data_IF_656782145373
#
_entry.id   IF_656782145373
#
_cell.length_a   1.000
_cell.length_b   1.000
_cell.length_c   1.000
_cell.angle_alpha   90.00
_cell.angle_beta   90.00
_cell.angle_gamma   90.00
#
_symmetry.space_group_name_H-M   'P 1'
#
loop_
_entity.id
_entity.type
_entity.pdbx_description
1 polymer ?
#
# COMPACT_ATOMS: atom_id res chain seq x y z
N UNK A 1 -55.43 -10.99 -63.93
CA UNK A 1 -54.66 -12.02 -64.41
C UNK A 1 -53.61 -11.70 -64.78
N UNK A 2 -52.58 -12.31 -64.13
CA UNK A 2 -51.70 -13.14 -63.45
C UNK A 2 -51.29 -12.51 -62.56
N UNK A 3 -50.61 -13.21 -61.35
CA UNK A 3 -49.43 -13.37 -60.52
C UNK A 3 -49.39 -14.99 -60.78
N UNK A 4 -48.22 -15.36 -61.42
CA UNK A 4 -47.29 -15.55 -60.04
C UNK A 4 -45.53 -15.55 -60.45
N UNK A 5 -44.86 -15.58 -59.17
CA UNK A 5 -43.80 -16.17 -58.85
C UNK A 5 -42.86 -16.69 -59.66
N UNK A 6 -41.21 -17.20 -59.27
CA UNK A 6 -40.56 -17.47 -57.75
C UNK A 6 -39.52 -17.48 -58.10
N UNK A 7 -38.02 -16.86 -57.51
CA UNK A 7 -36.76 -17.25 -56.85
C UNK A 7 -36.08 -15.62 -56.96
N UNK A 8 -35.68 -15.85 -55.14
CA UNK A 8 -35.35 -16.49 -54.20
C UNK A 8 -33.98 -16.26 -54.34
N UNK A 9 -33.15 -15.47 -54.16
CA UNK A 9 -32.05 -15.43 -54.24
C UNK A 9 -31.57 -14.73 -52.29
N UNK A 10 -30.87 -16.24 -51.89
CA UNK A 10 -31.16 -15.66 -50.27
C UNK A 10 -30.00 -15.08 -49.66
N UNK A 11 -30.19 -13.82 -49.50
CA UNK A 11 -29.01 -12.80 -48.77
C UNK A 11 -28.49 -14.07 -47.22
N UNK A 12 -27.26 -14.22 -47.07
CA UNK A 12 -26.64 -15.03 -45.87
C UNK A 12 -27.09 -14.04 -44.58
N UNK A 13 -27.30 -15.14 -43.36
CA UNK A 13 -27.68 -15.05 -42.33
C UNK A 13 -26.85 -13.56 -41.64
N UNK A 14 -27.28 -12.90 -40.55
CA UNK A 14 -25.96 -11.84 -40.01
C UNK A 14 -25.56 -12.85 -39.20
N UNK A 15 -23.91 -12.67 -39.48
CA UNK A 15 -23.20 -14.08 -38.35
C UNK A 15 -23.62 -13.12 -36.65
N UNK A 16 -23.77 -14.34 -36.16
CA UNK A 16 -23.68 -14.26 -34.53
C UNK A 16 -22.44 -13.49 -34.28
N UNK A 17 -22.78 -12.27 -33.68
CA UNK A 17 -21.52 -12.04 -33.16
C UNK A 17 -22.06 -10.25 -32.58
N UNK A 18 -22.39 -11.10 -30.90
CA UNK A 18 -22.40 -10.52 -29.68
C UNK A 18 -22.53 -11.47 -28.65
N UNK A 19 -21.16 -11.72 -28.35
CA UNK A 19 -20.85 -12.29 -26.68
C UNK A 19 -19.79 -11.20 -26.62
N UNK A 20 -19.58 -10.02 -27.72
CA UNK A 20 -18.33 -9.35 -26.69
C UNK A 20 -18.61 -8.15 -26.66
N UNK A 21 -19.93 -7.40 -26.86
CA UNK A 21 -20.75 -6.35 -26.27
C UNK A 21 -21.23 -5.91 -24.93
N UNK A 22 -21.48 -7.62 -24.44
CA UNK A 22 -21.74 -7.84 -22.92
C UNK A 22 -20.67 -7.56 -22.03
N UNK A 23 -19.34 -8.11 -22.16
CA UNK A 23 -18.39 -8.03 -21.61
C UNK A 23 -17.48 -6.64 -21.75
N UNK A 24 -18.11 -5.58 -23.14
CA UNK A 24 -17.79 -4.19 -22.81
C UNK A 24 -18.82 -3.84 -21.00
N UNK A 25 -19.38 -3.93 -21.09
CA UNK A 25 -20.64 -3.34 -20.58
C UNK A 25 -20.62 -3.78 -19.11
N UNK A 26 -20.43 -4.84 -18.65
CA UNK A 26 -20.34 -5.48 -17.52
C UNK A 26 -18.56 -4.69 -17.54
N UNK A 27 -17.60 -4.54 -17.69
CA UNK A 27 -16.35 -3.84 -17.75
C UNK A 27 -16.04 -2.44 -16.81
N UNK A 28 -17.30 -1.57 -17.80
CA UNK A 28 -17.58 -0.36 -17.26
C UNK A 28 -17.97 -0.09 -16.28
N UNK A 29 -19.12 -1.15 -15.94
CA UNK A 29 -20.19 -1.11 -14.85
C UNK A 29 -19.67 -1.61 -13.49
N UNK A 30 -18.15 -2.81 -13.43
CA UNK A 30 -17.68 -2.91 -12.76
C UNK A 30 -16.65 -1.64 -12.39
N UNK A 31 -15.96 -0.98 -13.13
CA UNK A 31 -14.91 0.24 -12.93
C UNK A 31 -15.87 1.15 -12.19
N UNK A 32 -16.59 1.77 -12.70
CA UNK A 32 -17.94 2.48 -11.78
C UNK A 32 -17.81 1.97 -10.33
N UNK A 33 -18.70 1.11 -10.35
CA UNK A 33 -19.12 0.33 -8.69
C UNK A 33 -18.17 0.21 -8.06
N UNK A 34 -16.90 -0.45 -8.36
CA UNK A 34 -15.27 -0.23 -8.20
C UNK A 34 -14.23 0.82 -7.68
N UNK A 35 -15.21 1.80 -8.12
CA UNK A 35 -14.84 3.12 -7.86
C UNK A 35 -15.73 4.10 -6.84
N UNK A 36 -16.62 3.38 -6.56
CA UNK A 36 -17.32 4.24 -5.17
C UNK A 36 -17.24 3.61 -4.02
N UNK A 37 -17.39 4.36 -3.18
CA UNK A 37 -16.94 4.13 -1.53
C UNK A 37 -17.73 2.60 -1.23
N UNK A 38 -17.25 1.56 -0.47
CA UNK A 38 -17.96 0.78 0.25
C UNK A 38 -19.32 0.80 0.71
N UNK A 39 -19.82 2.08 1.40
CA UNK A 39 -21.09 2.01 1.50
C UNK A 39 -22.32 2.69 0.51
N UNK A 40 -21.69 3.18 -0.43
CA UNK A 40 -22.32 3.22 -1.97
C UNK A 40 -22.46 2.23 -2.74
N UNK A 41 -21.46 1.56 -2.75
CA UNK A 41 -21.49 0.86 -3.22
C UNK A 41 -22.71 -0.45 -3.56
N UNK A 42 -23.61 -0.86 -2.68
CA UNK A 42 -23.90 -2.05 -2.31
C UNK A 42 -25.71 -1.38 -2.95
N UNK A 43 -25.79 0.01 -2.61
CA UNK A 43 -26.97 0.44 -3.73
C UNK A 43 -26.88 0.75 -5.50
N UNK A 44 -25.69 1.50 -5.38
CA UNK A 44 -25.45 1.45 -6.78
C UNK A 44 -25.15 0.09 -7.94
N UNK A 45 -25.14 -0.80 -7.03
CA UNK A 45 -25.10 -2.69 -7.19
C UNK A 45 -26.52 -2.89 -7.86
N UNK A 46 -27.36 -2.72 -6.94
CA UNK A 46 -28.51 -2.78 -7.10
C UNK A 46 -29.41 -2.44 -7.77
N UNK A 47 -28.93 -0.71 -8.09
CA UNK A 47 -29.28 0.13 -9.05
C UNK A 47 -29.20 -0.24 -10.51
N UNK A 48 -27.86 -0.66 -10.83
CA UNK A 48 -26.83 -1.10 -12.20
C UNK A 48 -27.99 -2.43 -12.43
N UNK A 49 -27.81 -2.98 -11.75
CA UNK A 49 -28.50 -4.26 -11.71
C UNK A 49 -29.72 -4.44 -12.20
N UNK A 50 -30.89 -3.57 -11.27
CA UNK A 50 -31.66 -3.41 -11.79
C UNK A 50 -32.67 -2.42 -13.28
N UNK A 51 -31.30 -1.81 -13.53
CA UNK A 51 -31.58 -0.72 -14.97
C UNK A 51 -30.88 -2.04 -16.36
N UNK A 52 -30.15 -2.70 -15.61
CA UNK A 52 -29.02 -3.74 -17.05
C UNK A 52 -30.97 -5.11 -17.03
N UNK A 53 -31.51 -5.84 -16.27
CA UNK A 53 -33.18 -6.06 -16.57
C UNK A 53 -33.96 -4.93 -16.97
N UNK A 54 -34.15 -3.56 -17.35
CA UNK A 54 -34.92 -2.94 -17.91
C UNK A 54 -35.01 -2.90 -19.24
N UNK A 55 -33.56 -2.66 -19.46
CA UNK A 55 -32.80 -2.76 -20.79
C UNK A 55 -32.76 -4.48 -21.43
N UNK A 56 -33.26 -5.43 -20.61
CA UNK A 56 -33.50 -6.55 -21.15
C UNK A 56 -32.21 -7.45 -21.26
N UNK A 57 -31.16 -7.26 -20.80
CA UNK A 57 -29.87 -7.93 -20.88
C UNK A 57 -29.92 -8.48 -18.73
N UNK A 58 -30.81 -9.79 -18.62
CA UNK A 58 -30.91 -10.32 -17.79
C UNK A 58 -29.64 -10.92 -16.88
N UNK A 59 -28.56 -11.39 -18.57
CA UNK A 59 -27.47 -12.25 -17.98
C UNK A 59 -26.67 -11.47 -17.43
N UNK A 60 -25.64 -9.65 -17.48
CA UNK A 60 -25.41 -9.03 -17.15
C UNK A 60 -26.02 -8.50 -15.75
N UNK A 61 -27.14 -8.49 -15.70
CA UNK A 61 -27.49 -8.23 -14.03
C UNK A 61 -27.80 -9.30 -13.49
N UNK A 62 -27.33 -10.38 -13.25
CA UNK A 62 -26.93 -11.29 -12.53
C UNK A 62 -25.21 -11.44 -12.03
N UNK A 63 -24.44 -10.90 -13.08
CA UNK A 63 -23.34 -10.49 -13.20
C UNK A 63 -22.36 -9.80 -12.47
N UNK A 64 -23.55 -8.44 -12.67
CA UNK A 64 -23.41 -7.20 -11.93
C UNK A 64 -23.87 -8.20 -10.21
N UNK A 65 -25.14 -9.18 -9.98
CA UNK A 65 -25.25 -9.01 -8.29
C UNK A 65 -24.39 -9.88 -7.97
N UNK A 66 -23.54 -10.47 -8.62
CA UNK A 66 -22.56 -11.54 -8.50
C UNK A 66 -21.46 -10.59 -7.75
N UNK A 67 -21.15 -9.70 -7.93
CA UNK A 67 -20.28 -8.22 -7.55
C UNK A 67 -20.23 -8.20 -5.97
N UNK A 68 -18.71 -8.39 -5.93
CA UNK A 68 -18.65 -8.15 -3.93
C UNK A 68 -18.52 -6.51 -3.50
N UNK A 69 -18.88 -6.80 -2.66
CA UNK A 69 -18.52 -5.56 -1.93
C UNK A 69 -17.09 -5.29 -1.32
N UNK A 70 -16.51 -3.93 -1.77
CA UNK A 70 -15.18 -4.44 -1.29
C UNK A 70 -14.75 -4.15 0.11
N UNK A 71 -13.53 -4.61 0.56
CA UNK A 71 -13.61 -4.02 2.24
C UNK A 71 -12.68 -2.95 1.62
N UNK A 72 -13.12 -2.32 2.81
CA UNK A 72 -12.15 -0.62 3.02
C UNK A 72 -10.79 -0.81 2.99
N UNK A 73 -10.27 -1.57 2.97
CA UNK A 73 -8.99 -1.42 2.31
C UNK A 73 -8.63 -2.29 0.99
N UNK A 74 -8.94 -3.02 0.51
CA UNK A 74 -9.35 -3.67 -1.15
C UNK A 74 -9.83 -2.28 -1.81
N UNK A 75 -10.98 -1.11 -0.98
CA UNK A 75 -11.43 -0.10 -1.79
C UNK A 75 -10.12 0.98 -1.92
N UNK A 76 -9.50 1.01 -0.95
CA UNK A 76 -8.70 1.96 -0.54
C UNK A 76 -7.04 1.94 -1.63
N UNK A 77 -6.94 0.81 -1.61
CA UNK A 77 -5.71 -0.15 -2.85
C UNK A 77 -6.23 0.61 -3.98
N UNK A 78 -8.07 0.11 -4.66
CA UNK A 78 -8.43 0.36 -5.68
C UNK A 78 -8.47 1.76 -5.92
N UNK A 79 -8.59 2.75 -4.95
CA UNK A 79 -8.48 3.93 -5.52
C UNK A 79 -7.05 5.10 -5.36
N UNK A 80 -6.13 4.51 -4.72
CA UNK A 80 -4.90 4.32 -5.02
C UNK A 80 -4.42 4.21 -7.12
N UNK A 81 -4.70 2.85 -7.04
CA UNK A 81 -4.13 2.03 -8.45
C UNK A 81 -5.27 3.31 -9.53
N UNK A 82 -6.50 3.85 -9.08
CA UNK A 82 -7.24 4.31 -10.05
C UNK A 82 -7.14 6.29 -10.75
N UNK A 83 -6.50 6.85 -9.34
CA UNK A 83 -6.20 8.00 -9.15
C UNK A 83 -4.35 8.14 -9.19
N UNK A 84 -3.86 7.50 -9.14
CA UNK A 84 -2.77 7.36 -9.45
C UNK A 84 -1.55 6.25 -10.46
N UNK A 85 -2.24 6.30 -11.51
CA UNK A 85 -1.77 5.00 -12.53
C UNK A 85 -0.28 5.09 -12.63
N UNK A 86 0.04 6.28 -12.82
CA UNK A 86 1.54 5.69 -13.30
C UNK A 86 2.15 5.38 -12.26
N UNK A 87 1.93 5.45 -10.60
CA UNK A 87 2.51 5.32 -9.84
C UNK A 87 2.48 3.98 -9.41
N UNK A 88 1.19 3.19 -10.01
CA UNK A 88 1.08 1.70 -10.15
C UNK A 88 1.99 1.05 -10.87
N UNK A 89 2.35 1.67 -12.38
CA UNK A 89 3.27 1.29 -13.07
C UNK A 89 4.76 1.69 -12.91
N UNK A 90 5.31 2.15 -12.10
CA UNK A 90 6.55 2.19 -11.11
C UNK A 90 6.09 1.26 -10.51
N UNK A 91 5.42 0.59 -9.28
CA UNK A 91 5.49 -0.27 -8.64
C UNK A 91 5.53 -1.57 -9.33
N UNK A 92 4.84 -1.90 -10.32
CA UNK A 92 4.80 -2.90 -11.39
C UNK A 92 6.47 -3.28 -12.28
N UNK A 93 6.97 -1.92 -12.31
CA UNK A 93 8.18 -1.66 -12.55
C UNK A 93 8.69 -2.43 -12.26
N UNK A 94 9.09 -2.13 -10.76
CA UNK A 94 9.83 -2.32 -9.41
C UNK A 94 9.60 -4.10 -9.12
N UNK A 95 8.38 -4.22 -9.41
CA UNK A 95 8.15 -5.56 -8.96
C UNK A 95 8.98 -6.66 -9.75
N UNK A 96 9.04 -6.31 -11.48
CA UNK A 96 9.84 -6.71 -12.60
C UNK A 96 11.25 -6.75 -12.40
N UNK A 97 11.82 -5.80 -11.96
CA UNK A 97 13.35 -6.39 -11.81
C UNK A 97 13.60 -6.66 -10.00
N UNK A 98 12.98 -7.02 -9.44
CA UNK A 98 12.93 -7.80 -8.10
C UNK A 98 12.85 -8.98 -8.69
N UNK A 99 11.72 -9.74 -9.68
CA UNK A 99 11.79 -10.80 -10.00
C UNK A 99 12.91 -11.40 -11.33
N UNK A 100 13.61 -10.36 -11.58
CA UNK A 100 15.17 -10.65 -12.90
C UNK A 100 15.25 -10.71 -11.95
N UNK A 101 15.98 -9.78 -10.89
CA UNK A 101 17.32 -10.14 -10.19
C UNK A 101 17.10 -11.06 -8.74
N UNK A 102 16.03 -12.25 -8.54
CA UNK A 102 15.99 -12.92 -7.72
C UNK A 102 16.44 -14.02 -9.41
N UNK A 103 15.82 -13.73 -10.70
CA UNK A 103 16.16 -15.12 -11.61
C UNK A 103 17.58 -15.03 -11.67
N UNK A 104 17.94 -14.20 -12.07
CA UNK A 104 19.73 -13.31 -12.23
C UNK A 104 20.73 -13.85 -11.39
N UNK A 105 19.78 -14.20 -9.77
CA UNK A 105 20.64 -14.14 -8.45
C UNK A 105 21.62 -13.40 -8.13
N UNK A 106 21.47 -12.31 -8.56
CA UNK A 106 21.98 -10.80 -7.88
C UNK A 106 21.88 -10.38 -6.82
N UNK A 107 22.90 -11.01 -5.50
CA UNK A 107 22.55 -10.64 -4.15
C UNK A 107 22.63 -9.04 -4.06
N UNK A 108 23.63 -8.45 -4.77
CA UNK A 108 23.65 -6.76 -4.97
C UNK A 108 22.65 -6.25 -4.97
N UNK A 109 22.16 -6.51 -6.20
CA UNK A 109 20.98 -5.74 -6.75
C UNK A 109 19.37 -5.94 -5.72
N UNK A 110 19.35 -7.04 -5.78
CA UNK A 110 18.71 -7.84 -4.41
C UNK A 110 18.59 -7.10 -3.30
N UNK A 111 19.49 -6.60 -2.62
CA UNK A 111 19.36 -5.51 -1.50
C UNK A 111 18.95 -4.12 -1.75
N UNK A 112 19.45 -3.97 -2.71
CA UNK A 112 19.30 -2.48 -3.56
C UNK A 112 17.79 -2.55 -3.26
N UNK A 113 17.25 -3.22 -4.37
CA UNK A 113 15.66 -2.85 -4.91
C UNK A 113 14.71 -3.38 -3.62
N UNK A 114 15.50 -4.16 -2.20
CA UNK A 114 14.34 -4.86 -1.27
C UNK A 114 14.22 -3.35 -0.93
N UNK A 115 15.61 -2.35 -0.16
CA UNK A 115 15.40 -1.58 0.37
C UNK A 115 14.47 -0.50 -0.51
N UNK A 116 14.59 -0.25 -1.73
CA UNK A 116 13.17 0.59 -2.56
C UNK A 116 12.31 -0.05 -2.38
N UNK A 117 11.85 -0.68 -2.42
CA UNK A 117 10.72 -1.53 -2.11
C UNK A 117 9.78 -1.49 -0.88
N UNK A 118 10.73 -1.60 0.19
CA UNK A 118 10.04 -0.90 1.69
C UNK A 118 9.74 0.71 1.48
N UNK A 119 10.40 1.24 0.85
CA UNK A 119 10.17 2.91 0.97
C UNK A 119 9.18 2.96 -0.14
N UNK A 120 9.10 2.51 -1.11
CA UNK A 120 7.90 2.44 -2.39
C UNK A 120 7.02 2.57 -1.60
N UNK A 121 6.34 1.30 -1.27
CA UNK A 121 5.24 -0.10 -0.23
C UNK A 121 5.03 1.06 0.77
N UNK A 122 5.57 1.49 1.36
CA UNK A 122 5.17 2.24 3.03
C UNK A 122 4.33 3.72 2.43
N UNK A 123 5.54 4.20 1.21
CA UNK A 123 5.11 5.62 0.46
C UNK A 123 3.41 5.58 0.02
N UNK A 124 2.82 5.00 -0.70
CA UNK A 124 2.04 4.32 -1.75
C UNK A 124 1.03 3.87 -0.33
N UNK A 125 1.24 3.24 0.81
CA UNK A 125 0.22 2.96 1.59
C UNK A 125 -0.29 3.81 2.08
N UNK A 126 0.65 4.80 2.94
CA UNK A 126 0.33 6.27 3.20
C UNK A 126 -0.83 7.28 2.37
N UNK A 127 0.05 7.10 0.59
CA UNK A 127 -1.05 7.81 -0.23
C UNK A 127 -2.42 7.04 0.01
N UNK A 128 -2.35 5.75 -0.27
CA UNK A 128 -3.79 4.81 0.01
C UNK A 128 -4.67 6.08 0.91
N UNK A 129 -3.96 5.78 2.34
CA UNK A 129 -4.56 6.10 3.90
C UNK A 129 -5.39 7.50 3.48
N UNK A 130 -4.45 8.66 2.76
CA UNK A 130 -4.56 10.06 2.78
C UNK A 130 -5.79 10.53 1.86
N UNK A 131 -6.06 9.20 0.71
CA UNK A 131 -7.06 9.41 -0.22
C UNK A 131 -8.45 9.12 0.23
N UNK A 132 -8.23 7.78 0.89
CA UNK A 132 -9.53 7.49 1.66
C UNK A 132 -10.10 8.24 2.52
N UNK A 133 -9.04 9.11 3.18
CA UNK A 133 -9.29 10.25 3.97
C UNK A 133 -10.40 11.66 3.17
N UNK A 134 -10.18 12.02 2.35
CA UNK A 134 -10.08 13.08 1.08
C UNK A 134 -11.44 12.61 0.94
N UNK A 135 -11.97 11.48 1.11
CA UNK A 135 -13.37 10.89 0.58
C UNK A 135 -14.30 10.39 1.85
N UNK A 136 -13.75 10.83 2.97
CA UNK A 136 -14.33 10.97 4.28
C UNK A 136 -14.17 9.35 5.20
N UNK A 137 -13.37 8.87 4.60
CA UNK A 137 -13.06 7.16 5.31
C UNK A 137 -11.75 6.98 6.12
N UNK A 138 -11.61 7.47 7.18
CA UNK A 138 -10.11 7.13 7.51
C UNK A 138 -10.09 5.42 8.02
N UNK A 139 -8.97 5.07 7.47
CA UNK A 139 -8.51 3.56 7.56
C UNK A 139 -8.15 3.30 8.83
N UNK A 140 -8.08 2.41 9.57
CA UNK A 140 -7.54 1.85 10.53
C UNK A 140 -5.80 1.70 10.39
N UNK A 141 -4.74 1.31 11.28
CA UNK A 141 -3.63 0.70 11.50
C UNK A 141 -3.78 -0.84 10.34
N UNK A 142 -4.24 -1.62 10.99
CA UNK A 142 -4.97 -2.76 10.64
C UNK A 142 -5.22 -2.44 8.62
N UNK A 143 -6.00 -2.08 7.97
CA UNK A 143 -6.63 -1.79 6.86
C UNK A 143 -5.61 -1.31 6.28
N UNK A 144 -4.78 -0.40 6.98
CA UNK A 144 -3.10 0.13 6.20
C UNK A 144 -2.48 -0.90 5.92
N UNK A 145 -2.22 -2.10 6.72
CA UNK A 145 -1.29 -3.13 6.46
C UNK A 145 -1.95 -3.93 5.91
N UNK A 146 -2.93 -4.00 5.46
CA UNK A 146 -3.77 -4.95 4.54
C UNK A 146 -4.04 -4.12 3.13
N UNK A 147 -3.12 -2.88 3.04
CA UNK A 147 -3.13 -2.26 1.72
C UNK A 147 -1.72 -2.54 1.33
N UNK A 148 -0.92 -2.07 2.14
CA UNK A 148 0.78 -2.85 2.19
C UNK A 148 0.84 -4.30 2.03
N UNK A 149 0.37 -4.93 2.37
CA UNK A 149 0.54 -6.63 1.82
C UNK A 149 -0.06 -6.45 0.64
N UNK A 150 -1.45 -5.90 0.27
CA UNK A 150 -2.01 -6.02 -1.50
C UNK A 150 -0.42 -6.06 -2.30
N UNK A 151 0.27 -4.45 -2.09
CA UNK A 151 1.09 -3.56 -2.68
C UNK A 151 2.57 -4.80 -2.57
N UNK A 152 3.06 -5.61 -1.73
CA UNK A 152 3.64 -6.79 -1.40
C UNK A 152 3.13 -8.12 -2.56
N UNK A 153 2.34 -8.34 -2.10
CA UNK A 153 1.47 -8.75 -3.61
C UNK A 153 1.77 -8.95 -5.20
N UNK A 154 1.35 -7.66 -5.30
CA UNK A 154 1.37 -6.87 -6.20
C UNK A 154 2.82 -6.87 -7.24
N UNK A 155 4.09 -6.49 -6.07
CA UNK A 155 5.00 -6.61 -6.32
C UNK A 155 5.56 -8.08 -6.57
N UNK A 156 5.43 -9.37 -6.09
CA UNK A 156 5.71 -10.63 -6.07
C UNK A 156 5.17 -11.31 -7.34
N UNK A 157 4.04 -11.23 -7.49
CA UNK A 157 3.20 -12.13 -8.47
C UNK A 157 2.86 -10.97 -9.59
N UNK A 158 2.88 -10.89 -10.94
CA UNK A 158 3.05 -10.33 -12.17
C UNK A 158 1.16 -10.06 -12.52
N UNK A 159 0.37 -11.62 -11.93
CA UNK A 159 -1.28 -11.58 -11.85
C UNK A 159 -1.78 -10.76 -11.01
N UNK A 160 -0.98 -10.64 -9.43
CA UNK A 160 -1.80 -9.80 -8.72
C UNK A 160 -1.28 -8.47 -8.90
N UNK A 161 -0.47 -7.67 -9.50
CA UNK A 161 0.04 -6.75 -9.97
C UNK A 161 -0.93 -6.09 -10.82
N UNK A 162 -1.51 -6.85 -12.01
CA UNK A 162 -2.04 -6.44 -12.81
C UNK A 162 -3.65 -6.59 -12.48
N UNK A 163 -4.26 -7.67 -11.67
CA UNK A 163 -5.59 -6.87 -10.91
C UNK A 163 -5.75 -5.99 -10.01
N UNK A 164 -4.50 -5.80 -9.16
CA UNK A 164 -4.59 -4.45 -8.41
C UNK A 164 -5.05 -3.13 -8.95
N UNK A 165 -3.19 -3.45 -10.28
CA UNK A 165 -3.84 -2.12 -11.31
C UNK A 165 -4.98 -1.89 -12.40
N UNK A 166 -5.58 -2.92 -12.28
CA UNK A 166 -7.46 -3.05 -12.52
C UNK A 166 -8.30 -1.92 -11.49
N UNK A 167 -8.00 -1.92 -10.42
CA UNK A 167 -9.03 -1.09 -9.79
C UNK A 167 -10.15 -1.48 -9.40
N UNK A 168 -9.86 -3.67 -9.46
CA UNK A 168 -11.04 -4.02 -8.86
C UNK A 168 -11.24 -5.21 -7.99
N UNK A 169 -10.28 -4.94 -7.20
CA UNK A 169 -10.13 -5.87 -5.67
C UNK A 169 -11.58 -5.96 -4.87
N UNK A 170 -11.69 -6.86 -4.88
CA UNK A 170 -12.93 -7.25 -3.69
C UNK A 170 -12.33 -7.13 -2.09
N UNK A 171 -11.54 -7.89 -2.04
CA UNK A 171 -10.46 -8.05 -1.04
C UNK A 171 -8.71 -7.66 -0.65
N UNK A 172 -8.56 -7.66 0.29
CA UNK A 172 -6.52 -7.26 0.00
C UNK A 172 -6.03 -8.81 -0.23
N UNK A 173 -5.01 -8.96 -1.18
CA UNK A 173 -4.12 -9.75 -1.58
C UNK A 173 -3.07 -9.94 -0.66
N UNK A 174 -3.16 -11.45 -0.10
CA UNK A 174 -1.61 -11.37 0.62
C UNK A 174 -0.52 -11.84 -0.21
N UNK A 175 0.53 -11.61 0.03
CA UNK A 175 1.77 -12.43 -0.98
C UNK A 175 1.80 -13.64 -0.79
N UNK A 176 2.13 -14.78 -1.74
CA UNK A 176 2.29 -15.96 -1.86
C UNK A 176 3.51 -16.09 -0.35
N UNK A 177 3.82 -16.98 0.10
CA UNK A 177 4.65 -17.94 0.75
C UNK A 177 5.88 -17.69 0.24
N UNK A 178 6.83 -17.39 0.44
CA UNK A 178 8.21 -17.92 -0.24
C UNK A 178 8.90 -16.29 -1.22
N UNK A 179 8.21 -15.06 -1.15
CA UNK A 179 8.89 -14.03 -1.16
C UNK A 179 8.99 -13.11 -0.02
N UNK A 180 8.97 -13.86 1.28
CA UNK A 180 9.37 -13.26 2.11
C UNK A 180 10.74 -13.39 2.40
N UNK A 181 12.09 -12.78 1.98
CA UNK A 181 13.23 -12.73 2.76
C UNK A 181 13.54 -13.60 4.42
N UNK A 182 13.17 -14.79 4.12
CA UNK A 182 13.33 -15.58 5.29
C UNK A 182 12.51 -16.39 5.69
N UNK A 183 11.60 -17.62 4.92
CA UNK A 183 11.33 -18.72 5.43
C UNK A 183 11.07 -19.99 4.50
N UNK A 184 12.08 -20.18 3.77
CA UNK A 184 12.38 -21.45 3.34
C UNK A 184 12.03 -22.19 4.07
N UNK A 185 10.78 -23.41 4.16
CA UNK A 185 10.09 -24.14 4.47
C UNK A 185 10.32 -25.21 3.46
N UNK A 186 11.46 -26.11 4.14
CA UNK A 186 11.72 -27.19 2.89
C UNK A 186 10.99 -28.80 3.31
N UNK A 187 10.28 -28.78 2.03
CA UNK A 187 9.59 -30.17 1.45
C UNK A 187 10.07 -30.96 1.30
N UNK A 188 9.39 -32.43 2.06
CA UNK A 188 10.03 -33.91 1.90
C UNK A 188 9.10 -34.54 2.04
N UNK A 189 8.51 -35.25 0.78
CA UNK A 189 7.96 -35.96 0.39
C UNK A 189 8.77 -37.34 0.15
N UNK A 190 7.35 -38.50 0.28
CA UNK A 190 7.36 -39.47 0.04
C UNK A 190 7.92 -40.70 0.29
N UNK A 191 7.09 -41.69 0.70
CA UNK A 191 7.58 -43.30 0.46
C UNK A 191 7.72 -44.54 1.13
N UNK A 192 6.44 -45.09 1.28
CA UNK A 192 6.14 -46.32 1.47
C UNK A 192 6.23 -47.18 0.70
N UNK A 193 7.18 -48.26 0.25
CA UNK A 193 6.00 -49.07 -0.32
C UNK A 193 5.87 -50.61 0.50
N UNK A 194 4.75 -51.07 0.10
CA UNK A 194 4.30 -52.65 0.99
C UNK A 194 5.14 -53.81 0.21
N UNK A 195 5.03 -55.50 0.86
CA UNK A 195 3.81 -56.57 0.00
C UNK A 195 5.25 -57.29 -0.32
N UNK A 196 5.48 -58.82 0.70
CA UNK A 196 5.20 -60.13 0.13
C UNK A 196 6.09 -60.93 0.02
N UNK A 197 6.27 -62.10 0.49
CA UNK A 197 6.65 -63.41 1.04
C UNK A 197 7.24 -64.44 -0.29
N UNK A 198 8.00 -65.19 0.47
CA UNK A 198 8.08 -66.27 -0.19
C UNK A 198 10.05 -66.92 0.21
N UNK A 199 10.87 -68.04 0.19
CA UNK A 199 10.88 -68.92 0.17
C UNK A 199 12.10 -70.07 0.95
N UNK A 200 11.99 -70.88 1.31
CA UNK A 200 13.19 -72.06 1.87
C UNK A 200 13.99 -71.88 0.71
N UNK A 201 15.44 -71.80 1.43
CA UNK A 201 16.02 -73.47 1.76
C UNK A 201 17.96 -73.04 2.35
N UNK A 202 17.91 -74.27 2.90
CA UNK A 202 19.85 -74.36 3.85
C UNK A 202 20.91 -74.05 2.46
N UNK A 203 21.81 -73.61 3.30
CA UNK A 203 22.92 -74.26 3.40
C UNK A 203 23.94 -73.17 4.04
N UNK A 204 24.25 -73.41 4.89
CA UNK A 204 25.41 -73.19 5.81
C UNK A 204 26.76 -73.76 5.20
N UNK A 205 28.09 -73.28 4.70
CA UNK A 205 28.66 -72.26 6.10
C UNK A 205 30.15 -72.06 4.97
N UNK A 206 29.76 -70.36 5.38
CA UNK A 206 31.02 -69.67 4.57
C UNK A 206 30.40 -68.65 5.24
N UNK A 207 30.27 -68.00 6.87
CA UNK A 207 29.39 -67.21 7.17
C UNK A 207 30.05 -66.07 8.43
N UNK A 208 30.63 -67.06 8.55
CA UNK A 208 31.37 -66.43 10.06
C UNK A 208 32.32 -65.40 10.31
N UNK A 209 33.27 -65.20 8.99
CA UNK A 209 33.91 -64.11 8.86
C UNK A 209 33.33 -62.87 8.14
N UNK A 210 32.73 -63.18 7.45
CA UNK A 210 31.48 -61.72 6.80
C UNK A 210 30.78 -61.50 7.28
N UNK A 211 30.16 -61.40 8.52
CA UNK A 211 29.25 -61.48 9.46
C UNK A 211 30.33 -60.21 10.49
N UNK A 212 31.13 -60.91 10.82
CA UNK A 212 31.69 -59.47 11.96
C UNK A 212 32.47 -58.34 11.31
N UNK A 213 33.25 -58.22 9.98
CA UNK A 213 33.44 -57.28 9.05
C UNK A 213 32.31 -56.19 8.66
N UNK A 214 31.03 -57.15 8.61
CA UNK A 214 29.58 -55.99 8.45
C UNK A 214 28.95 -55.32 9.61
N UNK A 215 29.21 -56.13 11.18
CA UNK A 215 28.63 -55.37 12.22
C UNK A 215 29.38 -54.50 12.61
N UNK A 216 31.22 -54.54 12.41
CA UNK A 216 32.19 -53.38 12.45
C UNK A 216 31.52 -52.56 11.46
N UNK A 217 31.42 -52.55 10.29
CA UNK A 217 31.50 -51.21 9.58
C UNK A 217 30.06 -50.47 10.03
N UNK A 218 29.38 -51.84 10.67
CA UNK A 218 27.80 -50.58 10.61
C UNK A 218 28.14 -49.88 12.02
N UNK A 219 28.84 -50.11 12.55
CA UNK A 219 29.27 -49.47 13.87
C UNK A 219 30.32 -48.47 13.73
N UNK A 220 31.13 -48.87 12.78
CA UNK A 220 31.81 -47.64 12.43
C UNK A 220 31.07 -46.22 11.72
N UNK A 221 30.22 -46.90 11.15
CA UNK A 221 29.30 -45.98 10.12
C UNK A 221 28.29 -45.41 11.13
N UNK A 222 27.50 -45.83 11.97
CA UNK A 222 27.03 -45.25 13.17
C UNK A 222 27.69 -43.49 14.01
N UNK A 223 28.97 -44.61 14.54
CA UNK A 223 29.96 -43.34 15.10
C UNK A 223 30.48 -42.33 14.19
N UNK A 224 30.45 -42.38 12.99
CA UNK A 224 30.68 -41.21 12.29
C UNK A 224 29.63 -40.27 11.48
N UNK A 225 27.85 -40.82 11.44
CA UNK A 225 26.97 -40.12 11.82
C UNK A 225 26.71 -39.34 13.12
N UNK A 226 27.04 -40.25 13.83
CA UNK A 226 26.71 -39.20 15.53
C UNK A 226 27.79 -38.03 15.40
N UNK A 227 29.43 -38.36 15.00
CA UNK A 227 30.20 -36.93 14.81
C UNK A 227 29.66 -36.35 14.03
N UNK A 228 28.99 -36.39 12.73
CA UNK A 228 28.42 -35.62 12.34
C UNK A 228 27.41 -35.00 12.31
N UNK A 229 26.25 -35.53 12.86
CA UNK A 229 25.06 -35.17 13.57
C UNK A 229 25.57 -34.08 14.99
N UNK A 230 26.53 -34.25 15.57
CA UNK A 230 26.86 -33.62 16.39
C UNK A 230 27.68 -32.05 16.19
N UNK A 231 28.28 -32.34 15.22
CA UNK A 231 29.01 -31.34 14.14
C UNK A 231 28.08 -29.99 13.87
N UNK A 232 27.18 -30.88 12.68
CA UNK A 232 26.03 -30.23 12.40
C UNK A 232 25.34 -29.47 13.62
N UNK A 233 24.82 -30.03 14.66
CA UNK A 233 24.22 -30.08 16.02
C UNK A 233 24.82 -27.77 16.68
N UNK A 234 25.84 -28.68 16.77
CA UNK A 234 27.21 -27.44 16.91
C UNK A 234 27.07 -25.68 16.24
N UNK A 235 26.97 -26.22 14.91
CA UNK A 235 27.20 -25.32 13.80
C UNK A 235 25.69 -24.55 13.93
N UNK A 236 24.56 -25.40 13.78
CA UNK A 236 23.33 -24.60 13.99
C UNK A 236 23.18 -23.68 15.55
N UNK A 237 24.20 -24.54 16.53
CA UNK A 237 23.70 -23.67 17.98
C UNK A 237 24.32 -22.24 17.77
N UNK A 238 26.02 -21.97 17.43
CA UNK A 238 26.60 -21.10 17.14
C UNK A 238 25.78 -20.24 15.98
N UNK A 239 25.31 -20.71 14.43
CA UNK A 239 24.13 -20.00 13.99
C UNK A 239 22.83 -19.15 14.48
N UNK A 240 22.49 -20.07 15.48
CA UNK A 240 21.68 -19.30 16.15
C UNK A 240 22.10 -18.75 16.99
N UNK A 241 23.21 -18.43 18.25
CA UNK A 241 23.66 -17.73 18.71
C UNK A 241 24.07 -16.01 18.26
N UNK A 242 24.29 -15.98 17.04
CA UNK A 242 24.87 -14.99 16.02
C UNK A 242 23.41 -14.27 15.44
N UNK A 243 22.25 -15.36 15.20
CA UNK A 243 21.11 -14.61 14.84
C UNK A 243 20.32 -14.00 16.14
N UNK A 244 20.58 -14.53 17.31
CA UNK A 244 20.16 -13.87 18.50
C UNK A 244 20.39 -12.84 18.92
N UNK A 245 21.94 -12.57 18.49
CA UNK A 245 22.65 -10.80 18.72
C UNK A 245 22.12 -10.53 17.73
N UNK A 246 22.43 -11.01 16.48
CA UNK A 246 22.03 -10.10 15.55
C UNK A 246 20.51 -9.09 16.04
N UNK A 247 19.80 -9.84 16.35
CA UNK A 247 17.81 -9.39 16.81
C UNK A 247 18.20 -8.79 17.82
N UNK A 248 19.11 -9.25 19.22
CA UNK A 248 18.97 -8.29 19.96
C UNK A 248 19.60 -6.26 19.22
N UNK A 249 20.32 -6.74 18.80
CA UNK A 249 21.18 -5.34 18.58
C UNK A 249 20.13 -5.00 17.62
N UNK A 250 19.06 -5.54 16.09
CA UNK A 250 18.79 -4.96 15.66
C UNK A 250 17.16 -4.24 17.19
N UNK A 251 17.03 -4.45 17.71
CA UNK A 251 15.71 -4.51 18.75
C UNK A 251 16.02 -3.16 19.63
N UNK A 252 17.59 -3.24 20.30
CA UNK A 252 18.22 -2.10 20.56
C UNK A 252 18.21 -1.24 20.16
N UNK A 253 18.43 -1.20 18.38
CA UNK A 253 18.58 -0.03 17.60
C UNK A 253 17.10 0.50 17.09
N UNK A 254 15.94 -0.53 17.27
CA UNK A 254 14.82 0.39 16.76
C UNK A 254 14.19 0.75 17.94
N UNK A 255 14.18 0.82 19.15
CA UNK A 255 13.76 1.45 20.56
C UNK A 255 14.73 2.79 20.67
N UNK A 256 15.74 2.44 20.06
CA UNK A 256 16.36 3.82 20.13
C UNK A 256 16.05 4.81 19.18
N UNK A 257 15.89 4.59 17.98
CA UNK A 257 14.90 4.92 16.92
C UNK A 257 13.57 5.47 17.27
N UNK A 258 12.46 4.80 17.93
CA UNK A 258 11.81 5.24 18.32
C UNK A 258 11.59 6.10 19.61
N UNK A 259 13.01 6.43 20.21
CA UNK A 259 13.26 7.55 21.32
C UNK A 259 13.48 8.86 20.55
N UNK A 260 14.32 8.92 19.38
CA UNK A 260 14.73 9.60 18.64
C UNK A 260 13.69 10.53 18.17
N UNK A 261 12.71 9.77 17.37
CA UNK A 261 11.58 9.92 16.77
C UNK A 261 10.59 10.57 17.56
N UNK A 262 10.21 10.24 19.30
CA UNK A 262 9.33 11.02 20.10
C UNK A 262 9.88 12.34 20.49
N UNK A 263 11.48 12.43 20.84
CA UNK A 263 11.93 13.71 20.86
C UNK A 263 11.94 14.42 20.11
N UNK A 264 12.25 13.94 18.74
CA UNK A 264 11.26 15.46 17.61
C UNK A 264 10.23 15.65 17.76
N UNK A 265 9.16 15.14 17.81
CA UNK A 265 8.25 15.14 17.99
C UNK A 265 7.46 16.31 18.99
N UNK A 266 8.35 16.02 20.17
CA UNK A 266 7.98 16.72 21.13
C UNK A 266 8.69 17.97 21.00
N UNK A 267 9.96 18.46 20.39
CA UNK A 267 10.18 19.77 20.12
C UNK A 267 9.63 20.10 18.85
N UNK A 268 9.15 19.21 17.69
CA UNK A 268 8.50 19.76 16.70
C UNK A 268 7.05 20.93 17.41
N UNK A 269 6.52 19.76 18.56
CA UNK A 269 4.93 20.34 19.27
C UNK A 269 5.42 21.60 20.13
N UNK A 270 6.60 22.06 20.35
CA UNK A 270 7.56 22.65 21.52
C UNK A 270 7.25 23.72 20.41
N UNK A 271 7.74 23.96 19.19
CA UNK A 271 8.19 24.92 18.29
C UNK A 271 7.03 25.75 17.79
N UNK A 272 5.77 24.59 17.45
CA UNK A 272 4.67 25.35 16.87
C UNK A 272 3.91 25.96 17.73
N UNK A 273 3.96 26.35 18.90
CA UNK A 273 3.31 26.74 20.18
C UNK A 273 4.40 28.20 20.04
N UNK A 274 5.32 28.07 20.34
CA UNK A 274 6.20 29.71 19.89
C UNK A 274 6.17 30.30 18.72
N UNK A 275 6.13 29.01 17.99
CA UNK A 275 5.44 30.04 16.57
C UNK A 275 4.22 30.74 16.57
N UNK A 276 2.87 30.37 17.29
CA UNK A 276 1.96 30.64 17.69
C UNK A 276 1.82 31.44 18.55
N UNK A 277 2.27 31.34 19.26
CA UNK A 277 2.79 33.08 20.50
C UNK A 277 3.73 34.13 20.02
N UNK A 278 4.89 33.66 18.83
CA UNK A 278 5.47 34.71 17.97
C UNK A 278 4.25 35.51 17.18
N UNK A 279 3.53 34.62 16.07
CA UNK A 279 2.49 35.72 15.33
C UNK A 279 1.78 36.19 16.20
N UNK A 280 0.81 35.40 17.22
CA UNK A 280 0.24 36.55 18.29
C UNK A 280 0.51 37.86 18.64
N UNK A 281 1.94 37.65 19.14
CA UNK A 281 2.65 38.89 20.18
C UNK A 281 2.96 40.04 18.34
N UNK A 282 3.09 39.20 16.82
CA UNK A 282 3.06 40.25 15.99
C UNK A 282 2.12 40.90 15.77
N UNK A 283 0.98 40.26 15.70
CA UNK A 283 -0.20 40.34 15.28
C UNK A 283 -0.77 41.82 16.24
N UNK A 284 -0.81 41.95 17.65
CA UNK A 284 -0.63 42.78 18.62
C UNK A 284 0.17 43.84 18.65
N UNK A 285 1.63 43.87 18.21
CA UNK A 285 2.66 45.01 17.80
C UNK A 285 2.22 45.99 16.50
N UNK A 286 1.06 45.17 15.72
CA UNK A 286 0.82 45.99 14.61
C UNK A 286 -0.13 46.56 14.84
N UNK A 287 -1.33 45.85 16.00
CA UNK A 287 -2.05 46.62 16.27
C UNK A 287 -2.67 48.16 17.07
N UNK A 288 -1.24 47.81 17.84
CA UNK A 288 -0.84 48.60 18.59
C UNK A 288 0.07 49.90 17.51
N UNK A 289 0.76 49.39 17.06
CA UNK A 289 1.67 50.39 15.95
C UNK A 289 0.53 51.30 15.06
N UNK A 290 -0.51 50.61 14.31
CA UNK A 290 -1.56 51.08 14.18
C UNK A 290 -2.39 52.45 15.07
N UNK A 291 -2.93 51.86 16.22
CA UNK A 291 -3.62 53.16 16.90
C UNK A 291 -2.98 53.93 17.70
N UNK A 292 -1.31 53.94 17.92
CA UNK A 292 -0.62 55.09 17.60
C UNK A 292 -0.26 55.82 16.56
N UNK A 293 -0.19 55.28 15.62
CA UNK A 293 -0.30 56.38 14.23
C UNK A 293 -1.82 56.89 13.90
N UNK A 294 -2.78 56.23 14.66
CA UNK A 294 -4.41 56.95 14.30
C UNK A 294 -4.15 57.69 15.75
N UNK A 295 -3.77 58.14 16.55
CA UNK A 295 -3.59 58.89 17.85
C UNK A 295 -2.77 60.21 17.42
N UNK A 296 -1.55 59.55 16.60
CA UNK A 296 -0.43 60.65 16.27
C UNK A 296 -1.38 61.63 14.76
N UNK A 297 -1.80 61.40 13.84
CA UNK A 297 -2.65 62.22 12.97
C UNK A 297 -3.82 62.89 13.79
N UNK A 298 -4.14 62.12 14.84
CA UNK A 298 -5.43 63.21 15.81
C UNK A 298 -4.61 64.44 16.14
N UNK A 299 -3.77 63.76 16.85
CA UNK A 299 -2.58 64.71 17.92
C UNK A 299 -2.15 66.25 16.75
N UNK A 300 -1.86 65.85 15.66
CA UNK A 300 -0.90 66.78 14.30
C UNK A 300 -2.48 67.64 13.98
N UNK A 301 -3.89 66.58 13.86
CA UNK A 301 -4.59 67.83 13.42
C UNK A 301 -5.45 68.75 14.51
N UNK A 302 -4.97 68.42 15.41
CA UNK A 302 -5.98 69.35 16.37
C UNK A 302 -4.03 70.45 16.81
N UNK A 303 -3.53 69.97 16.57
CA UNK A 303 -2.76 70.99 16.89
C UNK A 303 -2.11 72.12 15.54
N UNK A 304 -2.69 71.58 14.38
CA UNK A 304 -2.78 72.40 13.38
C UNK A 304 -3.80 73.42 13.76
N UNK A 305 -5.03 72.89 14.03
CA UNK A 305 -5.80 73.70 14.28
C UNK A 305 -6.15 74.58 15.53
N UNK A 306 -5.25 74.23 16.15
CA UNK A 306 -4.82 75.52 17.51
C UNK A 306 -3.75 76.35 17.23
N UNK A 307 -2.84 76.24 16.20
CA UNK A 307 -2.11 77.00 15.66
C UNK A 307 -2.63 77.98 14.58
N UNK A 308 -3.67 77.30 13.51
CA UNK A 308 -4.33 78.99 12.98
C UNK A 308 -5.37 79.71 14.04
N UNK A 309 -5.96 78.66 14.78
CA UNK A 309 -6.33 79.43 15.49
C UNK A 309 -6.00 80.57 16.82
N UNK A 310 -4.71 80.47 16.83
CA UNK A 310 -3.31 81.40 17.54
C UNK A 310 -3.21 82.18 16.38
N UNK A 311 -3.15 82.13 15.40
CA UNK A 311 -2.41 83.05 14.22
C UNK A 311 -3.97 83.62 14.01
N UNK A 312 -4.69 83.60 13.87
CA UNK A 312 -6.15 84.47 13.91
C UNK A 312 -6.48 85.49 14.56
N UNK A 313 -6.18 84.70 16.09
CA UNK A 313 -6.42 85.71 17.10
C UNK A 313 -5.01 86.28 17.48
N UNK A 314 -4.04 86.65 17.00
CA UNK A 314 -3.01 87.53 16.58
C UNK A 314 -3.20 88.38 15.48
N UNK A 315 -4.05 87.66 14.72
CA UNK A 315 -3.53 88.96 13.06
C UNK A 315 -4.81 89.94 13.65
N UNK A 316 -6.00 89.66 14.54
CA UNK A 316 -6.92 90.37 14.84
C UNK A 316 -6.51 91.13 16.12
N UNK A 317 -5.84 90.79 16.94
CA UNK A 317 -5.32 91.33 17.91
C UNK A 317 -3.98 92.87 17.40
N UNK A 318 -3.60 92.34 16.29
CA UNK A 318 -2.31 93.38 15.80
C UNK A 318 -3.16 94.78 15.16
N UNK A 319 -4.35 93.93 14.22
CA UNK A 319 -5.51 94.96 13.58
C UNK A 319 -6.25 95.52 14.45
N UNK A 320 -6.69 95.63 15.47
CA UNK A 320 -6.90 96.28 16.85
C UNK A 320 -5.88 97.21 17.29
N UNK A 321 -4.78 96.95 16.92
CA UNK A 321 -3.63 97.87 17.82
C UNK A 321 -3.17 98.78 16.43
N UNK A 322 -3.23 98.55 15.36
CA UNK A 322 -2.79 99.29 14.42
C UNK A 322 -4.19 100.05 13.76
N UNK A 323 -5.15 100.45 14.50
CA UNK A 323 -6.54 100.93 13.93
C UNK A 323 -5.85 102.64 14.15
N UNK A 324 -6.60 103.49 13.41
CA UNK A 324 -6.75 104.47 13.54
C UNK A 324 -6.89 105.34 14.67
#
# INVERSE_FOLDING_TARGET
MEHPHIAADEAPPPRRSDRSGGQVDLDAVTDELYGLSPDDFTAAREQRAQQARQEGARELAEEIHRLRRPTLAAWSANLLAREQPEQARLLLGLGEALRQAHRDLDGAQLRELSARQHQVTARLAQEAAELAAQYGHRISETARREVTDTLHAALADPQAGRDWAAGRLDRPRAAPVGFTPGETEAGGAGGEPSGRASSKSDRSRDRGRNAGRKAGRDTARRREQLTRARERAREAERALETREGEHRAAREAADQAAERQEQAEQRLTGLRERLREAEGAQQRARSEVRTAQDRLRRAERSEEKARRKADDARGRADQLADGP
#
